data_IF_217877403829
#
_entry.id   IF_217877403829
#
_cell.length_a   1.000
_cell.length_b   1.000
_cell.length_c   1.000
_cell.angle_alpha   90.00
_cell.angle_beta   90.00
_cell.angle_gamma   90.00
#
_symmetry.space_group_name_H-M   'P 1'
#
loop_
_entity.id
_entity.type
_entity.pdbx_description
1 polymer ?
#
# COMPACT_ATOMS: atom_id res chain seq x y z
N UNK A 1 40.66 -14.21 -2.06
CA UNK A 1 39.55 -13.09 -1.45
C UNK A 1 39.57 -14.00 -0.22
N UNK A 2 39.46 -13.18 1.33
CA UNK A 2 38.67 -14.00 2.45
C UNK A 2 37.61 -13.88 2.79
N UNK A 3 36.86 -14.75 2.59
CA UNK A 3 35.31 -14.80 2.62
C UNK A 3 35.12 -14.94 4.14
N UNK A 4 34.37 -14.19 4.47
CA UNK A 4 33.50 -13.89 6.13
C UNK A 4 32.43 -14.76 6.17
N UNK A 5 32.14 -15.65 6.77
CA UNK A 5 30.68 -16.42 7.11
C UNK A 5 30.70 -15.55 8.46
N UNK A 6 29.02 -15.34 8.57
CA UNK A 6 28.32 -14.75 9.65
C UNK A 6 27.00 -15.63 9.84
N UNK A 7 27.16 -15.98 11.22
CA UNK A 7 25.97 -16.50 11.66
C UNK A 7 24.89 -15.88 12.28
N UNK A 8 23.70 -15.67 11.39
CA UNK A 8 22.64 -14.54 11.87
C UNK A 8 21.51 -15.55 12.66
N UNK A 9 20.79 -15.43 13.90
CA UNK A 9 20.54 -15.90 14.56
C UNK A 9 19.53 -14.89 15.08
N UNK A 10 18.27 -14.54 14.23
CA UNK A 10 17.20 -14.28 14.69
C UNK A 10 16.03 -14.68 15.24
N UNK A 11 15.80 -14.04 16.71
CA UNK A 11 14.62 -14.76 17.23
C UNK A 11 13.51 -14.56 17.05
N UNK A 12 12.42 -15.34 16.25
CA UNK A 12 11.20 -15.26 15.49
C UNK A 12 10.38 -14.39 16.74
N UNK A 13 9.33 -13.45 15.81
CA UNK A 13 8.67 -12.61 16.67
C UNK A 13 7.81 -13.68 17.39
N UNK A 14 7.30 -13.67 18.47
CA UNK A 14 6.45 -14.12 19.49
C UNK A 14 5.19 -14.12 18.97
N UNK A 15 4.20 -15.20 18.76
CA UNK A 15 2.94 -15.20 18.97
C UNK A 15 1.87 -14.53 19.47
N UNK A 16 1.11 -13.75 18.66
CA UNK A 16 0.64 -12.60 19.22
C UNK A 16 -1.38 -12.57 18.59
N UNK A 17 -2.32 -12.09 19.26
CA UNK A 17 -3.49 -12.13 18.63
C UNK A 17 -3.17 -11.02 17.75
N UNK A 18 -3.83 -10.49 17.10
CA UNK A 18 -3.97 -9.10 15.75
C UNK A 18 -6.21 -9.02 15.94
N UNK A 19 -6.35 -8.13 15.63
CA UNK A 19 -7.44 -7.77 15.95
C UNK A 19 -7.78 -7.00 14.88
N UNK A 20 -8.95 -7.67 13.77
CA UNK A 20 -9.34 -7.47 12.44
C UNK A 20 -10.50 -6.82 12.58
N UNK A 21 -10.66 -6.00 11.84
CA UNK A 21 -12.06 -4.64 11.77
C UNK A 21 -12.23 -4.38 10.06
N UNK A 22 -13.51 -3.78 10.17
CA UNK A 22 -13.75 -3.21 8.42
C UNK A 22 -14.46 -1.80 8.70
N UNK A 23 -13.47 -1.42 7.80
CA UNK A 23 -13.55 0.51 8.40
C UNK A 23 -14.15 0.93 6.74
N UNK A 24 -14.79 2.31 6.90
CA UNK A 24 -15.48 2.84 5.53
C UNK A 24 -14.78 3.96 5.35
N UNK A 25 -13.45 3.95 4.44
CA UNK A 25 -12.59 5.04 3.97
C UNK A 25 -13.34 6.44 3.63
N UNK A 26 -12.29 7.23 3.35
CA UNK A 26 -13.20 8.77 2.90
C UNK A 26 -12.71 8.25 0.96
N UNK A 27 -11.23 7.75 1.85
CA UNK A 27 -10.21 7.94 0.72
C UNK A 27 -9.34 6.82 0.19
N UNK A 28 -9.26 5.73 -0.87
CA UNK A 28 -7.90 4.84 -1.30
C UNK A 28 -6.92 5.47 -1.74
N UNK A 29 -6.63 6.46 -2.52
CA UNK A 29 -5.90 7.09 -2.84
C UNK A 29 -5.62 8.38 -2.64
N UNK A 30 -4.17 7.87 -2.08
CA UNK A 30 -3.39 9.43 -1.51
C UNK A 30 -2.33 9.41 -2.16
N UNK A 31 -2.03 11.16 -2.77
CA UNK A 31 -0.66 11.69 -3.41
C UNK A 31 0.35 11.42 -2.55
N UNK A 32 1.53 11.27 -3.33
CA UNK A 32 2.91 10.92 -2.87
C UNK A 32 3.55 12.39 -2.88
N UNK A 33 4.39 12.51 -1.21
CA UNK A 33 5.65 13.68 -1.82
C UNK A 33 6.52 13.19 -2.92
N UNK A 34 6.61 11.94 -3.39
CA UNK A 34 7.76 11.46 -4.42
C UNK A 34 6.76 11.27 -5.75
N UNK A 35 5.70 12.08 -5.85
CA UNK A 35 5.22 12.13 -6.85
C UNK A 35 4.18 10.80 -6.99
N UNK A 36 3.73 10.94 -8.01
CA UNK A 36 1.89 9.89 -8.14
C UNK A 36 0.88 9.82 -7.02
N UNK A 37 1.24 8.67 -7.21
CA UNK A 37 -0.31 8.13 -6.04
C UNK A 37 0.35 6.89 -4.90
N UNK A 38 -0.61 6.67 -4.26
CA UNK A 38 -0.54 5.57 -3.08
C UNK A 38 -1.36 4.68 -3.31
N UNK A 39 -2.01 3.45 -3.27
CA UNK A 39 -3.16 3.39 -3.25
C UNK A 39 -3.23 2.14 -1.40
N UNK A 40 -3.91 2.43 -0.41
CA UNK A 40 -3.72 1.68 0.95
C UNK A 40 -4.79 1.11 1.04
N UNK A 41 -5.03 -0.47 0.51
CA UNK A 41 -6.21 -1.34 0.94
C UNK A 41 -6.54 -1.41 2.92
N UNK A 42 -5.56 -0.92 3.39
CA UNK A 42 -5.95 -1.58 5.15
C UNK A 42 -5.22 -0.25 5.84
N UNK A 43 -5.43 -0.10 6.89
CA UNK A 43 -4.67 0.19 8.01
C UNK A 43 -3.99 -0.52 9.35
N UNK A 44 -2.81 -0.19 9.73
CA UNK A 44 -2.39 -0.85 10.62
C UNK A 44 -1.65 -2.19 9.87
N UNK A 45 -0.84 -3.04 10.50
CA UNK A 45 -0.07 -4.50 9.97
C UNK A 45 0.12 -5.72 11.10
N UNK A 46 -0.13 -6.61 10.60
CA UNK A 46 -0.07 -7.73 11.83
C UNK A 46 1.41 -8.10 11.82
N UNK A 47 2.25 -7.49 11.63
CA UNK A 47 3.50 -7.98 11.48
C UNK A 47 4.66 -7.19 12.97
N UNK A 48 3.69 -5.44 12.53
CA UNK A 48 4.64 -4.59 13.95
C UNK A 48 6.43 -4.87 13.59
N UNK A 49 6.87 -4.79 12.78
CA UNK A 49 8.38 -5.07 12.32
C UNK A 49 9.01 -3.83 13.17
N UNK A 50 10.31 -3.88 14.28
CA UNK A 50 10.93 -2.80 15.12
C UNK A 50 11.45 -2.00 13.71
N UNK A 51 11.49 -2.26 12.80
CA UNK A 51 12.37 -1.37 11.81
C UNK A 51 11.36 -0.78 10.80
N UNK A 52 9.59 -0.96 11.19
CA UNK A 52 8.74 -0.43 10.22
C UNK A 52 8.49 1.60 10.35
N UNK A 53 8.82 1.88 9.91
CA UNK A 53 8.47 3.60 9.37
C UNK A 53 7.59 4.12 9.79
N UNK A 54 6.40 3.06 9.65
CA UNK A 54 5.09 3.43 9.39
C UNK A 54 4.44 3.72 10.38
N UNK A 55 4.57 3.24 11.85
CA UNK A 55 4.55 3.70 13.28
C UNK A 55 4.73 5.25 13.66
N UNK A 56 5.44 5.60 13.35
CA UNK A 56 6.16 6.97 12.95
C UNK A 56 5.63 8.02 12.28
N UNK A 57 4.74 7.49 11.35
CA UNK A 57 4.13 8.72 10.40
C UNK A 57 2.74 9.27 11.27
N UNK A 58 2.81 10.41 11.48
CA UNK A 58 1.61 11.53 12.59
C UNK A 58 0.28 10.99 12.08
N UNK A 59 -0.34 10.04 11.27
CA UNK A 59 -1.56 9.89 11.39
C UNK A 59 -1.62 8.52 12.46
N UNK A 60 -0.34 7.65 12.23
CA UNK A 60 0.04 6.33 13.04
C UNK A 60 0.41 6.32 14.41
N UNK A 61 0.61 7.94 14.96
CA UNK A 61 0.99 8.05 16.08
C UNK A 61 -0.26 8.63 16.57
N UNK A 62 -0.94 9.06 16.16
CA UNK A 62 -2.44 9.21 17.05
C UNK A 62 -3.44 7.82 16.67
N UNK A 63 -2.85 6.94 16.55
CA UNK A 63 -3.91 5.63 16.46
C UNK A 63 -3.16 5.01 18.19
N UNK A 64 -4.59 5.20 18.90
CA UNK A 64 -4.31 4.50 20.08
C UNK A 64 -3.51 3.32 20.30
N UNK A 65 -4.22 2.12 19.13
CA UNK A 65 -3.81 0.70 18.80
C UNK A 65 -2.32 0.43 18.98
N UNK A 66 -1.64 -0.29 19.57
CA UNK A 66 -0.60 -0.42 19.18
C UNK A 66 0.46 -1.34 18.49
N UNK A 67 1.10 -0.93 17.56
CA UNK A 67 1.34 -1.40 15.95
C UNK A 67 1.79 -2.60 16.37
N UNK A 68 1.54 -3.17 15.30
CA UNK A 68 1.61 -5.34 15.01
C UNK A 68 0.31 -5.77 15.89
N UNK A 69 -0.83 -5.50 16.27
CA UNK A 69 -2.22 -5.74 16.69
C UNK A 69 -3.24 -5.90 16.38
N UNK A 70 -3.01 -4.86 15.19
CA UNK A 70 -4.75 -5.06 14.34
C UNK A 70 -4.22 -4.18 13.14
N UNK A 71 -5.58 -4.68 11.93
CA UNK A 71 -5.40 -4.41 10.97
C UNK A 71 -6.82 -4.37 10.61
N UNK A 72 -7.38 -3.02 10.17
CA UNK A 72 -8.30 -2.37 9.45
C UNK A 72 -8.75 -2.44 7.80
N UNK A 73 -9.45 -3.47 7.38
CA UNK A 73 -10.03 -3.49 6.00
C UNK A 73 -10.58 -2.00 5.73
N UNK A 74 -10.08 -1.85 4.32
CA UNK A 74 -11.24 -0.43 4.13
C UNK A 74 -12.05 -1.02 3.18
N UNK A 75 -13.55 -1.15 3.24
CA UNK A 75 -14.61 -1.79 2.66
C UNK A 75 -14.85 -0.40 1.62
N UNK A 76 -15.31 -1.94 0.64
CA UNK A 76 -15.74 -0.69 -1.19
C UNK A 76 -14.83 -0.23 -1.47
N UNK A 77 -13.02 -0.34 -1.45
CA UNK A 77 -12.06 0.11 -2.00
C UNK A 77 -12.22 0.01 -3.10
N UNK A 78 -12.79 -1.41 -3.62
CA UNK A 78 -12.41 -0.82 -5.55
C UNK A 78 -13.30 0.06 -5.88
N UNK A 79 -14.77 -0.15 -5.72
CA UNK A 79 -15.53 0.82 -6.10
C UNK A 79 -15.28 2.83 -5.60
N UNK A 80 -14.52 2.85 -4.34
CA UNK A 80 -13.91 4.11 -4.35
C UNK A 80 -12.68 4.37 -5.02
N UNK A 81 -12.34 3.32 -5.85
CA UNK A 81 -11.05 3.52 -6.30
C UNK A 81 -11.33 3.71 -7.64
N UNK A 82 -12.69 3.14 -8.09
CA UNK A 82 -13.14 3.74 -9.70
C UNK A 82 -13.51 5.03 -9.84
N UNK A 83 -14.06 5.55 -8.64
CA UNK A 83 -14.51 7.25 -8.44
C UNK A 83 -13.83 7.55 -8.30
N UNK A 84 -11.95 7.15 -8.27
CA UNK A 84 -11.21 8.18 -7.68
C UNK A 84 -10.46 8.41 -8.75
N UNK A 85 -10.11 7.21 -9.39
CA UNK A 85 -9.35 7.51 -11.01
C UNK A 85 -10.10 8.55 -11.83
N UNK A 86 -11.74 7.94 -11.70
CA UNK A 86 -12.25 9.06 -13.22
C UNK A 86 -11.97 10.33 -12.91
N UNK A 87 -11.93 11.20 -11.28
CA UNK A 87 -11.92 11.65 -11.30
C UNK A 87 -10.42 12.95 -11.19
N UNK A 88 -9.11 11.52 -11.07
CA UNK A 88 -7.73 11.98 -11.31
C UNK A 88 -7.65 12.33 -12.56
N UNK A 89 -7.89 11.18 -13.49
CA UNK A 89 -7.56 11.08 -15.03
C UNK A 89 -8.21 12.89 -15.54
N UNK A 90 -8.80 13.39 -14.63
CA UNK A 90 -9.09 14.81 -15.15
C UNK A 90 -8.54 15.69 -15.17
N UNK A 91 -7.82 15.27 -13.62
CA UNK A 91 -7.00 16.49 -12.88
C UNK A 91 -5.74 16.66 -12.91
N UNK A 92 -4.83 15.29 -13.33
CA UNK A 92 -3.37 15.15 -13.39
C UNK A 92 -3.01 14.24 -14.91
N UNK A 93 -2.16 14.70 -15.40
CA UNK A 93 -1.17 14.55 -16.22
C UNK A 93 -0.53 13.17 -15.84
N UNK A 94 -0.27 12.88 -14.51
CA UNK A 94 0.83 11.95 -14.53
C UNK A 94 -0.24 10.64 -13.70
N UNK A 95 -1.33 10.44 -13.34
CA UNK A 95 -2.29 9.26 -12.91
C UNK A 95 -1.96 8.69 -14.14
N UNK A 96 -1.80 7.09 -14.85
CA UNK A 96 -1.64 6.06 -15.87
C UNK A 96 -2.28 5.16 -15.38
N UNK A 97 -3.79 5.03 -15.37
CA UNK A 97 -4.32 4.25 -15.27
C UNK A 97 -4.30 2.97 -16.47
N UNK A 98 -3.69 2.08 -16.23
CA UNK A 98 -3.83 1.03 -17.13
C UNK A 98 -5.12 -0.01 -17.57
N UNK A 99 -6.38 0.56 -17.85
CA UNK A 99 -7.24 0.06 -18.23
C UNK A 99 -6.91 -0.70 -19.63
N UNK A 100 -7.04 -2.41 -19.37
CA UNK A 100 -6.96 -3.29 -20.32
C UNK A 100 -7.65 -2.68 -22.02
N UNK A 101 -7.38 -2.06 -22.87
CA UNK A 101 -7.44 -1.35 -24.11
C UNK A 101 -6.57 -2.33 -24.81
N UNK A 102 -6.89 -3.32 -26.05
CA UNK A 102 -6.69 -4.23 -26.75
C UNK A 102 -5.31 -3.46 -27.05
N UNK A 103 -4.03 -4.52 -26.98
CA UNK A 103 -2.67 -3.78 -27.37
C UNK A 103 -2.11 -3.48 -29.23
N UNK A 104 -3.28 -2.86 -29.50
CA UNK A 104 -3.10 -2.66 -31.13
C UNK A 104 -2.62 -1.72 -31.16
N UNK A 105 -2.21 -0.88 -30.92
CA UNK A 105 -1.55 0.81 -30.92
C UNK A 105 0.23 1.30 -30.11
N UNK A 106 0.91 1.09 -31.21
CA UNK A 106 2.10 1.23 -30.08
C UNK A 106 2.71 2.54 -29.80
N UNK A 107 3.05 2.59 -28.45
CA UNK A 107 4.26 3.46 -28.03
C UNK A 107 4.58 2.62 -27.11
N UNK A 108 6.32 2.91 -26.77
CA UNK A 108 7.21 2.65 -26.15
C UNK A 108 6.96 2.29 -24.62
N UNK A 109 7.19 1.05 -24.21
CA UNK A 109 6.75 0.96 -23.26
C UNK A 109 7.93 1.68 -21.99
N UNK A 110 7.55 2.30 -21.37
CA UNK A 110 8.62 2.34 -20.00
C UNK A 110 8.68 1.09 -19.27
N UNK A 111 9.32 1.25 -18.19
CA UNK A 111 9.68 -0.01 -16.91
C UNK A 111 8.87 0.55 -16.24
N UNK A 112 7.20 0.71 -16.15
CA UNK A 112 6.27 1.34 -15.10
C UNK A 112 5.52 -0.07 -14.08
N UNK A 113 5.95 -0.29 -12.66
CA UNK A 113 5.54 -1.29 -12.07
C UNK A 113 3.45 -1.42 -12.79
N UNK A 114 3.55 -2.94 -13.27
CA UNK A 114 1.76 -2.73 -13.80
C UNK A 114 1.17 -3.06 -12.38
N UNK A 115 0.46 -2.18 -11.52
CA UNK A 115 -0.12 -2.94 -11.11
C UNK A 115 -1.77 -3.34 -11.51
N UNK A 116 -1.44 -4.73 -11.63
CA UNK A 116 -3.12 -5.71 -12.25
C UNK A 116 -3.57 -6.03 -10.80
N UNK A 117 -5.03 -5.51 -10.34
CA UNK A 117 -6.00 -5.51 -9.39
C UNK A 117 -6.64 -6.72 -10.10
N UNK A 118 -6.10 -8.26 -9.95
CA UNK A 118 -7.32 -8.91 -10.17
C UNK A 118 -8.40 -9.40 -9.45
N UNK A 119 -9.68 -9.70 -9.85
CA UNK A 119 -10.64 -9.72 -8.79
C UNK A 119 -10.82 -11.43 -8.58
#
# INVERSE_FOLDING_TARGET
MSGYNFRVSYKRKPEHTVSLSHIQPKSILNRSAMGGYTLNPYAGCPVGCAYCYVPHMAHMQAEPRKWGTYVDVKDGSARLLDRQLARAETADDNLHVNRNRPLSAGRRALPHYKLVIDS
#
